data_IF_037222681461
#
_entry.id   IF_037222681461
#
_cell.length_a   1.000
_cell.length_b   1.000
_cell.length_c   1.000
_cell.angle_alpha   90.00
_cell.angle_beta   90.00
_cell.angle_gamma   90.00
#
_symmetry.space_group_name_H-M   'P 1'
#
loop_
_entity.id
_entity.type
_entity.pdbx_description
1 polymer ?
#
# COMPACT_ATOMS: atom_id res chain seq x y z
N UNK A 1 -40.09 -20.19 -37.57
CA UNK A 1 -39.56 -20.91 -36.87
C UNK A 1 -37.76 -20.61 -37.35
N UNK A 2 -36.87 -20.31 -38.02
CA UNK A 2 -35.64 -20.35 -38.61
C UNK A 2 -35.34 -18.70 -37.85
N UNK A 3 -36.12 -17.59 -38.12
CA UNK A 3 -36.12 -16.50 -37.19
C UNK A 3 -35.87 -16.18 -35.87
N UNK A 4 -36.26 -17.15 -35.06
CA UNK A 4 -36.83 -17.40 -33.29
C UNK A 4 -35.34 -18.07 -33.43
N UNK A 5 -34.67 -18.69 -33.36
CA UNK A 5 -33.63 -19.44 -33.19
C UNK A 5 -32.17 -18.58 -33.69
N UNK A 6 -32.09 -17.93 -34.26
CA UNK A 6 -31.23 -16.74 -34.58
C UNK A 6 -31.26 -15.42 -33.61
N UNK A 7 -32.51 -14.90 -33.36
CA UNK A 7 -32.85 -14.33 -32.06
C UNK A 7 -32.53 -14.64 -31.29
N UNK A 8 -32.65 -15.51 -30.63
CA UNK A 8 -32.32 -16.33 -29.34
C UNK A 8 -30.73 -16.98 -29.30
N UNK A 9 -30.04 -17.17 -30.48
CA UNK A 9 -28.66 -16.82 -30.66
C UNK A 9 -28.60 -15.63 -30.29
N UNK A 10 -28.57 -14.69 -30.93
CA UNK A 10 -28.30 -12.94 -31.31
C UNK A 10 -28.49 -12.70 -29.55
N UNK A 11 -29.45 -13.07 -28.59
CA UNK A 11 -29.86 -12.76 -27.40
C UNK A 11 -28.68 -13.69 -26.89
N UNK A 12 -28.21 -14.79 -26.90
CA UNK A 12 -27.45 -15.39 -25.86
C UNK A 12 -25.99 -14.92 -26.04
N UNK A 13 -25.17 -14.19 -26.89
CA UNK A 13 -24.34 -13.79 -27.54
C UNK A 13 -24.14 -12.54 -27.20
N UNK A 14 -25.04 -11.68 -27.10
CA UNK A 14 -25.46 -10.08 -26.28
C UNK A 14 -25.07 -10.63 -24.24
N UNK A 15 -25.29 -11.80 -23.94
CA UNK A 15 -25.56 -12.24 -22.49
C UNK A 15 -23.95 -12.34 -22.40
N UNK A 16 -22.88 -13.11 -23.23
CA UNK A 16 -22.16 -13.81 -23.32
C UNK A 16 -20.65 -12.37 -22.96
N UNK A 17 -21.11 -11.39 -23.85
CA UNK A 17 -20.09 -10.11 -23.94
C UNK A 17 -20.05 -8.81 -22.55
N UNK A 18 -21.19 -9.74 -21.56
CA UNK A 18 -21.46 -8.96 -20.28
C UNK A 18 -20.66 -9.52 -19.07
N UNK A 19 -20.11 -10.68 -19.41
CA UNK A 19 -18.74 -11.11 -18.72
C UNK A 19 -17.79 -10.94 -18.57
N UNK A 20 -17.72 -9.69 -19.65
CA UNK A 20 -16.25 -9.47 -19.22
C UNK A 20 -16.08 -9.19 -17.93
N UNK A 21 -15.48 -9.42 -16.80
CA UNK A 21 -15.14 -9.60 -15.56
C UNK A 21 -14.17 -8.81 -15.51
N UNK A 22 -14.62 -7.97 -15.25
CA UNK A 22 -13.26 -6.78 -14.99
C UNK A 22 -12.91 -7.63 -13.80
N UNK A 23 -11.19 -7.77 -14.06
CA UNK A 23 -10.67 -8.79 -13.14
C UNK A 23 -9.75 -7.34 -12.19
N UNK A 24 -10.75 -7.20 -11.17
CA UNK A 24 -10.94 -6.21 -9.99
C UNK A 24 -9.74 -6.99 -9.57
N UNK A 25 -8.57 -6.34 -9.58
CA UNK A 25 -7.67 -6.70 -8.59
C UNK A 25 -8.10 -6.44 -7.09
N UNK A 26 -7.50 -7.04 -6.30
CA UNK A 26 -8.51 -7.66 -5.11
C UNK A 26 -7.84 -6.43 -4.10
N UNK A 27 -8.65 -6.14 -2.90
CA UNK A 27 -7.49 -5.18 -2.31
C UNK A 27 -6.09 -5.62 -1.58
N UNK A 28 -5.73 -4.49 -2.07
CA UNK A 28 -3.63 -4.25 -1.58
C UNK A 28 -3.76 -3.16 -1.39
N UNK A 29 -1.87 -3.50 -0.04
CA UNK A 29 -1.55 -2.11 -0.35
C UNK A 29 -0.44 -2.11 -1.22
N UNK A 30 0.09 -0.92 -1.32
CA UNK A 30 1.68 -0.53 -1.89
C UNK A 30 2.77 -1.08 -1.00
N UNK A 31 2.90 -1.24 0.16
CA UNK A 31 4.04 -1.51 0.38
C UNK A 31 3.47 -2.78 1.64
N UNK A 32 4.94 -3.68 1.81
CA UNK A 32 4.17 -5.32 2.48
C UNK A 32 5.43 -5.85 3.96
N UNK A 33 6.92 -4.46 3.48
CA UNK A 33 7.67 -4.18 4.53
C UNK A 33 7.94 -3.15 4.56
N UNK A 34 8.36 -2.23 5.76
CA UNK A 34 8.24 -1.20 5.41
C UNK A 34 9.56 -0.98 6.74
N UNK A 35 10.89 0.07 6.55
CA UNK A 35 11.56 0.43 7.64
C UNK A 35 11.35 2.10 8.08
N UNK A 36 10.86 2.09 9.42
CA UNK A 36 11.20 3.44 10.38
C UNK A 36 12.26 3.56 10.92
N UNK A 37 13.08 4.50 11.19
CA UNK A 37 13.98 5.48 12.09
C UNK A 37 12.88 5.53 13.08
N UNK A 38 13.67 4.85 14.71
CA UNK A 38 13.17 5.60 15.63
C UNK A 38 12.75 6.49 16.23
N UNK A 39 12.24 6.99 17.38
CA UNK A 39 11.90 8.18 17.34
C UNK A 39 12.96 8.98 17.43
N UNK A 40 12.71 10.37 17.13
CA UNK A 40 13.51 11.42 16.62
C UNK A 40 13.03 12.91 16.92
N UNK A 41 13.53 13.57 17.04
CA UNK A 41 13.01 14.94 17.59
C UNK A 41 12.26 15.55 16.31
N UNK A 42 12.72 15.52 14.96
CA UNK A 42 11.58 15.60 14.22
C UNK A 42 11.08 14.12 13.83
N UNK A 43 10.24 13.83 13.92
CA UNK A 43 9.62 12.53 13.63
C UNK A 43 9.15 11.91 11.96
N UNK A 44 10.11 11.21 11.47
CA UNK A 44 9.66 10.75 10.02
C UNK A 44 8.02 10.04 10.48
N UNK A 45 7.70 10.45 9.08
CA UNK A 45 5.78 9.52 8.83
C UNK A 45 5.66 8.86 7.64
N UNK A 46 5.51 7.56 7.86
CA UNK A 46 5.45 6.87 6.36
C UNK A 46 3.57 6.78 6.09
N UNK A 47 3.35 7.28 4.94
CA UNK A 47 1.99 7.04 4.56
C UNK A 47 1.55 5.79 3.66
N UNK A 48 1.14 4.76 4.64
CA UNK A 48 1.18 3.82 3.69
C UNK A 48 -0.15 3.58 2.80
N UNK A 49 -0.26 3.29 1.64
CA UNK A 49 -1.47 3.44 0.91
C UNK A 49 -1.89 1.90 0.51
N UNK A 50 -3.35 1.91 0.37
CA UNK A 50 -3.89 0.79 0.01
C UNK A 50 -4.85 1.39 -1.44
N UNK A 51 -5.49 0.43 -2.42
CA UNK A 51 -5.78 0.54 -3.27
C UNK A 51 -7.08 -0.50 -3.67
N UNK A 52 -8.11 -0.57 -4.54
CA UNK A 52 -9.14 -1.10 -4.87
C UNK A 52 -10.19 -1.96 -3.37
N UNK A 53 -9.50 -1.16 -2.51
CA UNK A 53 -10.32 -1.23 -1.40
C UNK A 53 -10.40 -0.33 0.03
N UNK A 54 -11.20 -0.59 0.91
CA UNK A 54 -11.19 0.53 1.86
C UNK A 54 -11.26 -0.40 3.30
N UNK A 55 -10.03 0.06 4.02
CA UNK A 55 -9.45 -0.40 5.33
C UNK A 55 -10.12 -0.24 6.42
N UNK A 56 -10.00 -0.87 7.33
CA UNK A 56 -9.98 -0.55 8.72
C UNK A 56 -8.52 -1.31 9.64
N UNK A 57 -8.06 -0.26 9.75
CA UNK A 57 -5.94 -0.38 10.49
C UNK A 57 -6.09 -0.75 12.00
N UNK A 58 -5.29 -1.86 11.89
CA UNK A 58 -5.33 -2.14 13.39
C UNK A 58 -3.73 -2.65 13.51
N UNK A 59 -2.59 -2.76 15.02
CA UNK A 59 -1.31 -3.35 14.59
C UNK A 59 -1.37 -3.88 16.01
N UNK A 60 -0.03 -4.34 16.13
CA UNK A 60 0.46 -5.39 17.19
C UNK A 60 0.96 -4.36 18.81
N UNK A 61 1.80 -3.70 18.56
CA UNK A 61 2.70 -2.75 19.72
C UNK A 61 2.42 -1.65 19.23
N UNK A 62 1.39 -1.25 20.17
CA UNK A 62 0.91 0.27 20.42
C UNK A 62 1.88 0.71 21.19
N UNK A 63 3.15 0.40 21.92
CA UNK A 63 3.57 1.00 22.48
C UNK A 63 4.82 1.32 21.82
N UNK A 64 5.14 0.58 21.08
CA UNK A 64 6.41 1.55 19.88
C UNK A 64 5.49 1.72 18.37
N UNK A 65 4.81 1.83 17.77
CA UNK A 65 3.93 2.25 16.55
C UNK A 65 2.76 3.43 16.73
N UNK A 66 2.73 3.94 16.21
CA UNK A 66 1.93 4.84 15.86
C UNK A 66 0.96 4.82 14.57
N UNK A 67 -0.32 4.46 14.60
CA UNK A 67 -0.88 4.08 13.05
C UNK A 67 -2.65 5.02 13.48
N UNK A 68 -2.06 6.03 12.52
CA UNK A 68 -3.25 7.56 12.27
C UNK A 68 -3.94 7.15 10.79
N UNK A 69 -5.47 6.06 10.64
CA UNK A 69 -5.97 6.41 9.54
C UNK A 69 -6.21 7.75 8.94
N UNK A 70 -6.53 8.15 7.59
CA UNK A 70 -6.78 9.07 6.82
C UNK A 70 -8.21 8.70 6.71
N UNK A 71 -8.65 9.04 7.10
CA UNK A 71 -10.27 8.98 7.07
C UNK A 71 -11.04 9.88 5.64
N UNK A 72 -11.81 10.35 4.63
CA UNK A 72 -12.81 10.84 4.07
C UNK A 72 -13.35 11.74 5.32
N UNK A 73 -14.34 12.68 5.06
CA UNK A 73 -14.79 13.33 5.97
C UNK A 73 -15.86 12.53 6.89
N UNK A 74 -16.88 11.55 5.62
CA UNK A 74 -17.74 10.87 6.20
C UNK A 74 -17.66 9.17 6.01
N UNK A 75 -16.32 8.87 6.12
CA UNK A 75 -16.39 7.26 5.45
C UNK A 75 -15.62 6.61 6.97
N UNK A 76 -15.90 5.74 7.31
CA UNK A 76 -16.18 4.86 8.41
C UNK A 76 -14.13 3.60 7.76
N UNK A 77 -14.04 4.27 6.86
CA UNK A 77 -12.77 3.15 6.86
C UNK A 77 -12.08 4.14 5.89
N UNK A 78 -10.78 3.82 5.50
CA UNK A 78 -9.51 4.72 4.70
C UNK A 78 -9.20 4.35 3.84
N UNK A 79 -8.19 4.57 2.71
CA UNK A 79 -7.38 3.93 1.68
C UNK A 79 -6.06 4.44 1.98
N UNK A 80 -5.42 5.07 3.05
CA UNK A 80 -4.54 5.03 3.78
C UNK A 80 -4.11 5.79 5.17
N UNK A 81 -3.15 5.47 6.07
CA UNK A 81 -2.70 5.58 7.61
C UNK A 81 -1.26 6.50 7.62
N UNK A 82 -1.17 7.20 8.50
CA UNK A 82 0.59 7.60 8.58
C UNK A 82 0.91 7.01 9.82
N UNK A 83 1.83 6.07 9.63
CA UNK A 83 2.85 5.61 10.34
C UNK A 83 3.90 6.14 10.80
N UNK A 84 4.01 6.01 12.22
CA UNK A 84 5.20 6.62 12.93
C UNK A 84 5.54 6.13 14.00
N UNK A 85 7.06 5.43 14.11
CA UNK A 85 7.78 5.16 15.40
C UNK A 85 7.34 6.17 16.43
N UNK A 86 7.22 5.75 17.49
CA UNK A 86 7.11 6.77 19.13
C UNK A 86 8.06 5.31 20.49
N UNK A 87 8.73 4.89 19.64
CA UNK A 87 9.81 4.09 20.20
C UNK A 87 10.82 4.68 20.59
N UNK A 88 11.35 4.85 21.36
CA UNK A 88 12.95 5.03 21.29
C UNK A 88 13.59 4.19 21.18
N UNK A 89 15.31 4.56 20.49
CA UNK A 89 15.70 3.42 20.02
C UNK A 89 16.62 2.29 21.10
N UNK A 90 16.17 1.18 21.30
CA UNK A 90 16.68 -0.17 22.32
C UNK A 90 17.00 -1.91 21.52
N UNK A 91 17.30 -1.13 19.99
CA UNK A 91 17.82 -2.13 19.36
C UNK A 91 16.45 -2.66 18.05
N UNK A 92 16.75 -3.33 17.10
CA UNK A 92 15.91 -3.45 16.32
C UNK A 92 14.50 -3.84 16.79
N UNK A 93 13.62 -3.58 16.18
CA UNK A 93 11.90 -3.77 16.83
C UNK A 93 11.49 -4.57 15.35
N UNK A 94 10.19 -5.30 15.66
CA UNK A 94 9.59 -5.72 14.33
C UNK A 94 8.22 -5.60 15.03
N UNK A 95 7.38 -5.01 14.07
CA UNK A 95 5.80 -4.88 14.51
C UNK A 95 4.97 -5.21 12.86
N UNK A 96 3.44 -5.67 13.11
CA UNK A 96 2.98 -5.32 11.72
C UNK A 96 1.64 -4.77 12.22
N UNK A 97 1.24 -3.79 10.59
CA UNK A 97 0.14 -3.03 10.57
C UNK A 97 -0.80 -4.02 9.80
N UNK A 98 -2.23 -4.27 9.93
CA UNK A 98 -3.10 -4.83 9.40
C UNK A 98 -4.17 -4.45 8.30
N UNK A 99 -4.21 -3.99 7.14
CA UNK A 99 -5.47 -3.61 6.67
C UNK A 99 -6.31 -4.53 6.14
N UNK A 100 -7.55 -4.66 7.07
CA UNK A 100 -8.73 -5.20 6.72
C UNK A 100 -9.51 -4.50 5.89
N UNK A 101 -9.84 -5.43 4.83
CA UNK A 101 -10.93 -4.31 3.59
C UNK A 101 -12.03 -4.72 4.50
N UNK A 102 -13.19 -3.42 4.63
CA UNK A 102 -14.76 -3.72 5.03
C UNK A 102 -15.58 -4.30 4.11
N UNK A 103 -15.36 -4.50 2.35
CA UNK A 103 -16.09 -5.20 1.99
C UNK A 103 -15.90 -6.63 1.46
N UNK A 104 -14.49 -7.21 1.39
CA UNK A 104 -14.28 -8.54 1.34
C UNK A 104 -13.98 -9.21 2.28
N UNK A 105 -13.78 -8.24 3.58
CA UNK A 105 -12.84 -8.94 4.98
C UNK A 105 -11.36 -9.76 5.16
N UNK A 106 -11.25 -9.60 3.64
CA UNK A 106 -9.60 -9.70 3.12
C UNK A 106 -8.94 -8.91 4.18
N UNK A 107 -7.47 -9.51 4.92
CA UNK A 107 -7.33 -8.82 5.74
C UNK A 107 -5.16 -9.19 5.23
N UNK A 108 -4.44 -7.57 5.36
CA UNK A 108 -3.12 -7.55 4.60
C UNK A 108 -2.54 -7.08 5.75
N UNK A 109 -1.36 -7.92 6.00
CA UNK A 109 -0.35 -7.80 6.69
C UNK A 109 0.99 -6.76 6.23
N UNK A 110 1.21 -5.87 6.80
CA UNK A 110 1.85 -4.62 6.35
C UNK A 110 3.26 -5.29 7.53
N UNK A 111 4.69 -5.95 7.25
CA UNK A 111 5.57 -6.22 8.41
C UNK A 111 6.00 -4.20 8.29
N UNK A 112 6.07 -3.98 9.85
CA UNK A 112 7.05 -2.72 10.02
C UNK A 112 8.22 -3.44 11.02
N UNK A 113 9.43 -2.79 10.36
CA UNK A 113 10.64 -2.78 10.56
C UNK A 113 11.08 -1.50 11.79
N UNK A 114 11.65 -1.23 13.11
CA UNK A 114 11.97 -0.34 13.53
C UNK A 114 13.91 -0.30 13.96
N UNK A 115 14.38 0.72 13.43
CA UNK A 115 16.14 0.32 13.22
C UNK A 115 16.29 1.95 12.72
N UNK A 116 17.79 1.93 12.77
CA UNK A 116 18.46 2.63 12.21
C UNK A 116 18.77 2.92 11.17
N UNK A 117 18.32 3.69 10.20
CA UNK A 117 18.81 4.11 8.83
C UNK A 117 20.40 3.92 8.71
N UNK A 118 20.84 3.24 8.19
CA UNK A 118 22.63 3.30 7.99
C UNK A 118 23.06 3.71 6.52
N UNK A 119 22.58 3.52 5.92
CA UNK A 119 22.63 4.03 4.65
C UNK A 119 21.83 4.39 3.60
N UNK A 120 21.69 5.71 2.95
CA UNK A 120 20.47 6.90 2.05
C UNK A 120 21.19 6.55 0.63
N UNK A 121 20.08 6.26 -0.20
CA UNK A 121 20.35 5.82 -1.48
C UNK A 121 19.50 6.53 -2.46
N UNK A 122 20.16 7.77 -3.09
CA UNK A 122 19.41 8.34 -4.32
C UNK A 122 19.91 7.58 -5.54
N UNK A 123 19.26 7.38 -6.65
CA UNK A 123 19.25 7.06 -7.92
C UNK A 123 18.21 7.34 -8.67
N UNK A 124 18.51 7.67 -10.35
CA UNK A 124 17.33 7.76 -11.35
C UNK A 124 17.67 6.29 -12.15
N UNK A 125 17.24 6.77 -13.04
CA UNK A 125 17.03 5.43 -14.05
C UNK A 125 16.81 6.11 -15.82
N UNK A 126 16.87 7.44 -15.49
CA UNK A 126 17.48 7.80 -16.68
C UNK A 126 18.69 7.54 -17.67
N UNK A 127 18.60 6.59 -18.51
CA UNK A 127 19.96 6.44 -19.77
C UNK A 127 20.51 7.32 -20.08
N UNK A 128 19.69 8.49 -20.85
CA UNK A 128 19.89 9.91 -21.44
C UNK A 128 19.08 10.95 -20.99
N UNK A 129 19.91 12.43 -20.49
CA UNK A 129 19.28 13.33 -20.24
C UNK A 129 19.17 14.57 -21.39
N UNK A 130 18.42 14.82 -22.19
CA UNK A 130 17.91 15.49 -22.62
C UNK A 130 17.98 16.84 -22.41
N UNK A 131 18.21 17.99 -23.29
CA UNK A 131 18.51 19.37 -23.04
C UNK A 131 17.15 20.02 -21.83
N UNK A 132 15.66 19.48 -22.29
CA UNK A 132 14.83 20.04 -21.73
C UNK A 132 13.95 18.28 -20.71
N UNK A 133 15.08 17.33 -20.74
CA UNK A 133 14.51 16.49 -20.00
C UNK A 133 14.87 16.09 -18.59
N UNK A 134 13.72 15.85 -17.77
CA UNK A 134 13.86 15.70 -16.33
C UNK A 134 13.89 14.15 -15.80
N UNK A 135 14.75 14.15 -14.97
CA UNK A 135 14.97 12.76 -14.24
C UNK A 135 14.25 12.70 -12.92
N UNK A 136 13.41 11.28 -12.95
CA UNK A 136 12.90 11.43 -11.52
C UNK A 136 13.79 10.71 -10.64
N UNK A 137 14.38 11.35 -9.73
CA UNK A 137 15.75 10.98 -8.33
C UNK A 137 14.17 10.28 -7.60
N UNK A 138 14.80 8.92 -7.42
CA UNK A 138 14.14 8.07 -6.16
C UNK A 138 15.20 7.88 -4.67
N UNK A 139 14.66 7.89 -3.66
CA UNK A 139 15.65 7.35 -2.63
C UNK A 139 15.07 6.61 -1.80
N UNK A 140 16.10 6.09 -1.51
CA UNK A 140 15.55 4.70 -0.34
C UNK A 140 16.56 4.74 0.99
N UNK A 141 16.31 4.28 1.91
CA UNK A 141 17.05 3.94 3.29
C UNK A 141 17.21 2.54 3.52
N UNK A 142 18.39 2.64 4.22
CA UNK A 142 18.73 0.50 4.46
C UNK A 142 19.01 0.79 6.17
N UNK A 143 18.69 -0.38 6.30
CA UNK A 143 18.95 -0.42 7.60
C UNK A 143 20.69 -1.00 7.55
N UNK A 144 21.56 -1.60 8.98
CA UNK A 144 22.90 -2.24 8.55
C UNK A 144 22.80 -3.33 8.33
N UNK A 145 21.51 -4.34 8.05
CA UNK A 145 21.00 -5.59 7.59
C UNK A 145 21.00 -5.24 5.85
N UNK A 146 20.34 -4.05 5.32
CA UNK A 146 20.33 -3.99 4.13
C UNK A 146 18.78 -3.88 3.94
N UNK A 147 17.73 -4.24 4.56
CA UNK A 147 16.61 -4.19 4.78
C UNK A 147 15.66 -2.54 4.32
N UNK A 148 15.06 -2.52 3.51
CA UNK A 148 14.02 -1.62 3.39
C UNK A 148 12.99 -1.08 4.04
#
# INVERSE_FOLDING_TARGET
MLSYTVLLGLFLLLMVDQTASHLSSGPHIADVNILLPPKMTHPVEYRLQGSDGCFKWSWDHHDILSVLPEYNSTSHCSTSARLRSIAPYSGRKETAVYAADVNTGAVIRCKVFIDKLSRIQIFHNSIKLDLDGLATLRVRAFDSEGTL
#
